data_IF_605544845208
#
_entry.id   IF_605544845208
#
_cell.length_a   1.000
_cell.length_b   1.000
_cell.length_c   1.000
_cell.angle_alpha   90.00
_cell.angle_beta   90.00
_cell.angle_gamma   90.00
#
_symmetry.space_group_name_H-M   'P 1'
#
loop_
_entity.id
_entity.type
_entity.pdbx_description
1 polymer ?
#
# COMPACT_ATOMS: atom_id res chain seq x y z
N UNK A 1 -2.82 -10.15 -3.71
CA UNK A 1 -3.91 -9.85 -4.63
C UNK A 1 -4.09 -10.46 -5.86
N UNK A 2 -3.15 -11.42 -7.11
CA UNK A 2 -3.97 -11.89 -7.75
C UNK A 2 -5.13 -13.38 -7.43
N UNK A 3 -4.96 -14.09 -6.17
CA UNK A 3 -5.92 -14.37 -5.45
C UNK A 3 -7.09 -14.13 -5.45
N UNK A 4 -7.25 -12.91 -4.72
CA UNK A 4 -8.79 -12.24 -5.27
C UNK A 4 -9.09 -12.05 -6.06
N UNK A 5 -8.50 -11.41 -7.16
CA UNK A 5 -8.77 -11.55 -8.53
C UNK A 5 -9.48 -12.39 -8.90
N UNK A 6 -8.71 -13.73 -8.97
CA UNK A 6 -9.27 -15.37 -9.54
C UNK A 6 -10.69 -15.79 -8.59
N UNK A 7 -10.55 -14.87 -7.05
CA UNK A 7 -11.41 -15.00 -6.51
C UNK A 7 -13.03 -14.57 -7.07
N UNK A 8 -12.65 -13.14 -7.25
CA UNK A 8 -14.16 -12.67 -7.69
C UNK A 8 -14.40 -12.93 -9.14
N UNK A 9 -13.46 -12.88 -10.36
CA UNK A 9 -14.01 -13.57 -11.65
C UNK A 9 -14.55 -14.56 -11.85
N UNK A 10 -13.71 -15.83 -10.97
CA UNK A 10 -14.59 -17.23 -11.40
C UNK A 10 -15.69 -17.91 -10.48
N UNK A 11 -15.76 -16.56 -8.62
CA UNK A 11 -16.95 -16.76 -8.21
C UNK A 11 -18.05 -15.78 -8.22
N UNK A 12 -17.88 -14.89 -9.29
CA UNK A 12 -19.07 -13.69 -9.03
C UNK A 12 -20.21 -13.87 -9.08
N UNK A 13 -20.77 -14.46 -9.69
CA UNK A 13 -22.17 -15.02 -9.64
C UNK A 13 -22.68 -16.11 -8.62
N UNK A 14 -21.96 -16.35 -7.45
CA UNK A 14 -22.28 -16.98 -5.66
C UNK A 14 -21.96 -16.00 -4.90
N UNK A 15 -20.84 -14.70 -5.50
CA UNK A 15 -20.74 -13.87 -4.25
C UNK A 15 -21.81 -12.34 -3.93
N UNK A 16 -22.07 -12.60 -2.30
CA UNK A 16 -23.04 -11.41 -1.88
C UNK A 16 -23.18 -10.44 -3.07
N UNK A 17 -24.33 -9.70 -2.81
CA UNK A 17 -24.55 -8.33 -3.90
C UNK A 17 -23.57 -7.16 -3.00
N UNK A 18 -23.29 -7.47 -1.76
CA UNK A 18 -22.65 -6.09 -1.39
C UNK A 18 -21.25 -6.63 -1.70
N UNK A 19 -20.69 -6.96 -2.58
CA UNK A 19 -19.01 -7.40 -3.13
C UNK A 19 -19.49 -7.21 -4.90
N UNK A 20 -20.37 -7.96 -5.23
CA UNK A 20 -20.87 -7.48 -6.97
C UNK A 20 -21.52 -6.07 -7.15
N UNK A 21 -22.15 -5.60 -6.32
CA UNK A 21 -22.34 -4.36 -6.60
C UNK A 21 -20.74 -3.05 -6.23
N UNK A 22 -20.01 -3.75 -6.31
CA UNK A 22 -18.86 -3.00 -6.22
C UNK A 22 -18.15 -2.46 -7.39
N UNK A 23 -17.40 -1.71 -7.90
CA UNK A 23 -16.19 -1.73 -9.02
C UNK A 23 -15.22 -1.80 -7.98
N UNK A 24 -14.81 -2.82 -8.97
CA UNK A 24 -13.47 -2.98 -8.25
C UNK A 24 -11.93 -2.24 -8.93
N UNK A 25 -11.22 -2.01 -8.72
CA UNK A 25 -9.70 -1.47 -9.00
C UNK A 25 -8.35 -2.11 -8.33
N UNK A 26 -7.45 -2.71 -9.39
CA UNK A 26 -6.68 -3.30 -9.25
C UNK A 26 -5.26 -2.99 -9.29
N UNK A 27 -4.03 -2.77 -8.39
CA UNK A 27 -2.86 -2.19 -9.13
C UNK A 27 -1.85 -3.67 -8.78
N UNK A 28 -2.14 -4.72 -9.43
CA UNK A 28 -1.18 -6.03 -8.81
C UNK A 28 0.10 -5.88 -8.76
N UNK A 29 1.06 -4.78 -9.25
CA UNK A 29 2.41 -5.07 -8.52
C UNK A 29 2.83 -3.27 -9.05
N UNK A 30 2.76 -2.41 -7.74
CA UNK A 30 2.92 -0.83 -7.60
C UNK A 30 4.34 -0.82 -8.01
N UNK A 31 5.28 -1.64 -7.60
CA UNK A 31 6.84 -1.26 -7.77
C UNK A 31 7.45 -2.60 -8.59
N UNK A 32 7.09 -2.40 -9.91
CA UNK A 32 7.39 -3.19 -10.86
C UNK A 32 8.98 -3.57 -11.31
N UNK A 33 9.93 -2.77 -10.79
CA UNK A 33 11.07 -2.60 -11.63
C UNK A 33 12.59 -2.82 -10.10
N UNK A 34 11.13 -2.40 -8.94
CA UNK A 34 11.84 -3.23 -7.52
C UNK A 34 11.39 -4.96 -7.32
N UNK A 35 10.26 -5.30 -8.06
CA UNK A 35 9.67 -6.23 -8.09
C UNK A 35 10.71 -7.53 -8.94
N UNK A 36 10.76 -6.84 -9.83
CA UNK A 36 11.81 -7.68 -10.84
C UNK A 36 13.20 -7.63 -10.43
N UNK A 37 14.11 -6.27 -9.31
CA UNK A 37 15.12 -6.85 -8.80
C UNK A 37 15.44 -8.07 -8.01
N UNK A 38 14.08 -7.86 -7.10
CA UNK A 38 13.91 -8.95 -5.88
C UNK A 38 14.06 -10.61 -6.76
N UNK A 39 13.88 -10.71 -7.96
CA UNK A 39 14.04 -11.53 -8.48
C UNK A 39 15.61 -11.83 -8.91
N UNK A 40 16.08 -11.19 -9.44
CA UNK A 40 17.33 -11.03 -10.29
C UNK A 40 18.72 -10.89 -9.61
N UNK A 41 18.30 -10.15 -8.57
CA UNK A 41 19.88 -9.36 -7.71
C UNK A 41 19.43 -9.71 -6.43
N UNK A 42 18.48 -9.16 -5.92
CA UNK A 42 18.61 -8.73 -4.14
C UNK A 42 16.85 -9.01 -3.64
N UNK A 43 16.80 -10.56 -3.07
CA UNK A 43 15.69 -11.06 -2.99
C UNK A 43 14.93 -10.12 -1.78
N UNK A 44 15.74 -9.32 -1.40
CA UNK A 44 14.95 -8.43 0.05
C UNK A 44 14.65 -7.00 -0.25
N UNK A 45 14.89 -6.57 -1.65
CA UNK A 45 14.53 -5.39 -1.84
C UNK A 45 13.47 -4.47 -1.68
N UNK A 46 13.52 -3.25 -1.25
CA UNK A 46 12.07 -2.39 -0.99
C UNK A 46 12.26 -1.26 -1.84
N UNK A 47 12.56 -0.54 -1.93
CA UNK A 47 12.68 0.60 -2.59
C UNK A 47 11.85 -0.04 -4.14
N UNK A 48 11.74 1.33 -4.78
CA UNK A 48 11.83 1.18 -6.50
C UNK A 48 13.16 0.95 -6.90
N UNK A 49 13.42 1.67 -8.57
CA UNK A 49 14.45 1.41 -8.66
C UNK A 49 15.33 2.55 -9.56
N UNK A 50 14.68 3.93 -8.97
CA UNK A 50 14.90 5.15 -9.33
C UNK A 50 16.55 5.56 -9.26
N UNK A 51 16.68 6.01 -10.21
CA UNK A 51 18.65 6.79 -9.75
C UNK A 51 18.43 8.04 -9.43
N UNK A 52 19.35 8.02 -8.18
CA UNK A 52 19.78 9.32 -6.93
C UNK A 52 20.46 10.07 -8.22
N UNK A 53 20.16 11.22 -8.47
CA UNK A 53 20.78 12.31 -8.32
C UNK A 53 21.89 13.11 -7.66
N UNK A 54 21.41 12.65 -6.70
CA UNK A 54 22.53 13.45 -5.01
C UNK A 54 23.78 12.24 -4.34
N UNK A 55 23.62 10.87 -5.31
CA UNK A 55 23.94 9.77 -4.45
C UNK A 55 24.56 8.71 -5.47
N UNK A 56 25.27 7.95 -5.08
CA UNK A 56 25.10 6.21 -5.74
C UNK A 56 24.07 5.67 -4.99
N UNK A 57 23.47 5.79 -4.03
CA UNK A 57 22.27 5.19 -3.51
C UNK A 57 21.12 5.07 -4.77
N UNK A 58 20.77 3.68 -4.84
CA UNK A 58 19.11 3.69 -5.55
C UNK A 58 18.06 3.76 -4.87
N UNK A 59 17.09 4.22 -5.20
CA UNK A 59 15.53 3.90 -5.14
C UNK A 59 15.15 4.92 -3.99
N UNK A 60 13.85 4.82 -3.85
CA UNK A 60 12.96 5.40 -2.81
C UNK A 60 11.93 4.55 -2.12
N UNK A 61 11.84 4.48 -0.70
CA UNK A 61 10.77 3.64 -0.13
C UNK A 61 9.29 4.53 -0.86
N UNK A 62 8.84 3.67 -1.54
CA UNK A 62 7.52 4.18 -2.33
C UNK A 62 6.13 4.02 -1.00
N UNK A 63 6.54 3.60 -0.05
CA UNK A 63 5.54 4.20 1.38
C UNK A 63 5.95 4.68 2.17
N UNK A 64 6.84 5.51 2.04
CA UNK A 64 7.27 6.72 2.53
C UNK A 64 7.33 8.25 2.04
N UNK A 65 6.79 7.87 0.21
CA UNK A 65 6.67 9.03 -0.64
C UNK A 65 5.16 9.82 -0.91
N UNK A 66 4.32 8.81 -0.08
CA UNK A 66 2.78 9.89 -0.07
C UNK A 66 2.79 11.10 0.38
N UNK A 67 2.13 11.74 0.43
CA UNK A 67 1.37 13.00 0.77
C UNK A 67 0.73 13.10 1.78
N UNK A 68 0.25 12.65 2.77
CA UNK A 68 -0.20 12.82 3.88
C UNK A 68 0.51 12.47 4.69
N UNK A 69 0.97 13.15 5.98
CA UNK A 69 2.16 13.24 7.00
C UNK A 69 3.56 13.13 6.69
N UNK A 70 3.93 14.00 5.16
CA UNK A 70 5.15 13.38 4.67
C UNK A 70 6.33 13.99 5.38
N UNK A 71 7.15 13.50 5.50
CA UNK A 71 8.72 13.85 6.35
C UNK A 71 8.43 13.24 8.07
N UNK A 72 7.27 12.79 8.35
CA UNK A 72 6.97 12.10 9.75
C UNK A 72 7.70 11.26 10.15
N UNK A 73 8.14 10.61 11.25
CA UNK A 73 8.69 9.81 12.20
C UNK A 73 8.75 8.46 11.24
N UNK A 74 9.56 7.29 11.14
CA UNK A 74 10.08 6.12 10.52
C UNK A 74 10.55 6.60 9.58
N UNK A 75 10.47 7.96 8.51
CA UNK A 75 10.87 8.73 7.03
C UNK A 75 12.51 8.45 6.91
N UNK A 76 13.55 8.60 6.22
CA UNK A 76 14.90 9.14 6.29
C UNK A 76 14.96 9.81 4.95
N UNK A 77 15.89 10.98 4.83
CA UNK A 77 16.30 12.07 4.11
C UNK A 77 17.29 11.23 3.50
N UNK A 78 18.25 9.91 3.94
CA UNK A 78 19.27 9.55 3.58
C UNK A 78 18.98 8.62 2.19
N UNK A 79 19.50 8.79 1.25
CA UNK A 79 19.26 8.38 -0.37
C UNK A 79 19.68 6.90 -0.02
N UNK A 80 20.51 6.58 0.81
CA UNK A 80 20.84 4.95 1.43
C UNK A 80 20.40 4.20 2.26
N UNK A 81 19.15 4.40 2.92
CA UNK A 81 18.26 4.04 3.93
C UNK A 81 17.21 3.19 2.64
N UNK A 82 16.71 2.26 3.95
CA UNK A 82 15.89 1.86 3.20
C UNK A 82 14.31 2.34 3.53
N UNK A 83 14.38 2.92 4.25
CA UNK A 83 13.00 4.48 4.94
C UNK A 83 13.34 5.86 3.78
N UNK A 84 14.43 5.93 2.81
CA UNK A 84 14.19 7.04 2.15
C UNK A 84 12.92 7.27 1.33
N UNK A 85 12.37 8.76 1.79
CA UNK A 85 11.26 9.04 1.25
C UNK A 85 11.33 9.70 -0.12
N UNK A 86 12.29 9.80 -0.62
CA UNK A 86 12.45 10.90 -1.77
C UNK A 86 12.51 12.04 -1.13
N UNK A 87 12.82 13.39 -2.45
CA UNK A 87 13.24 14.46 -2.35
C UNK A 87 11.62 15.51 -2.33
N UNK A 88 10.59 15.13 -2.42
CA UNK A 88 9.05 15.36 -2.10
C UNK A 88 8.05 14.33 -2.15
N UNK A 89 6.89 14.62 -2.04
CA UNK A 89 6.01 14.01 -1.64
C UNK A 89 5.56 13.54 -3.38
N UNK A 90 5.09 13.01 -3.76
CA UNK A 90 4.92 11.92 -4.71
C UNK A 90 6.07 12.44 -5.60
N UNK A 91 7.42 12.48 -5.33
CA UNK A 91 8.52 12.28 -6.15
C UNK A 91 8.50 11.19 -7.51
N UNK A 92 7.54 10.15 -6.87
CA UNK A 92 8.44 8.79 -7.69
C UNK A 92 6.84 8.93 -8.67
N UNK A 93 7.18 8.09 -9.71
CA UNK A 93 5.83 7.87 -10.48
C UNK A 93 4.86 7.22 -10.36
N UNK A 94 5.40 5.68 -9.37
CA UNK A 94 3.95 4.82 -9.54
C UNK A 94 3.47 5.60 -8.11
N UNK A 95 4.08 6.40 -6.97
CA UNK A 95 3.22 6.76 -5.96
C UNK A 95 2.47 8.26 -6.71
N UNK A 96 2.62 9.22 -7.25
CA UNK A 96 1.94 9.97 -8.21
C UNK A 96 1.30 10.01 -9.14
N UNK A 97 1.04 8.59 -9.71
CA UNK A 97 0.02 7.53 -10.50
C UNK A 97 -1.03 7.71 -9.91
N UNK A 98 -1.17 6.74 -8.81
CA UNK A 98 -2.36 6.53 -8.09
C UNK A 98 -3.04 7.51 -7.34
N UNK A 99 -2.23 8.83 -6.91
CA UNK A 99 -2.33 9.96 -6.37
C UNK A 99 -3.30 10.58 -7.44
N UNK A 100 -2.52 11.22 -8.72
CA UNK A 100 -3.55 11.45 -9.53
C UNK A 100 -4.77 10.40 -10.47
N UNK A 101 -4.65 9.46 -10.44
CA UNK A 101 -5.79 8.54 -10.67
C UNK A 101 -7.10 8.62 -9.64
N UNK A 102 -6.55 8.91 -8.00
CA UNK A 102 -7.94 9.22 -7.36
C UNK A 102 -8.31 10.63 -7.29
N UNK A 103 -7.29 11.65 -7.63
CA UNK A 103 -7.45 13.03 -7.91
C UNK A 103 -8.55 13.44 -9.29
N UNK A 104 -8.14 12.55 -10.34
CA UNK A 104 -8.84 12.74 -11.75
C UNK A 104 -10.51 11.79 -11.54
N UNK A 105 -10.46 11.30 -10.63
CA UNK A 105 -11.74 10.42 -10.48
C UNK A 105 -12.70 10.98 -9.12
N UNK A 106 -13.17 12.05 -9.15
CA UNK A 106 -13.69 12.37 -7.91
C UNK A 106 -14.89 12.13 -7.82
N UNK A 107 -15.99 11.95 -8.61
CA UNK A 107 -17.01 11.26 -8.66
C UNK A 107 -17.17 9.95 -8.10
N UNK A 108 -15.96 9.19 -8.22
CA UNK A 108 -16.16 7.69 -7.69
C UNK A 108 -16.24 7.72 -6.11
N UNK A 109 -17.12 7.23 -5.28
CA UNK A 109 -17.47 6.62 -4.08
C UNK A 109 -16.66 5.54 -3.51
N UNK A 110 -14.92 6.21 -3.20
CA UNK A 110 -14.33 5.38 -2.52
C UNK A 110 -14.98 4.68 -1.24
N UNK A 111 -14.77 3.05 -1.34
CA UNK A 111 -15.86 2.47 -0.45
C UNK A 111 -14.52 1.65 0.99
N UNK A 112 -13.53 1.40 0.03
CA UNK A 112 -12.12 1.08 0.72
C UNK A 112 -11.34 0.86 -0.12
N UNK A 113 -10.21 1.14 0.77
CA UNK A 113 -8.79 0.95 0.00
C UNK A 113 -7.60 -0.59 0.52
N UNK A 114 -7.24 -1.33 0.44
CA UNK A 114 -6.63 -2.18 0.72
C UNK A 114 -5.28 -2.23 -0.08
N UNK A 115 -3.93 -1.79 0.96
CA UNK A 115 -2.56 -1.55 0.51
C UNK A 115 -1.64 -3.33 1.02
N UNK A 116 -1.76 -4.17 -0.01
CA UNK A 116 -1.07 -5.62 0.64
C UNK A 116 0.57 -5.27 0.54
N UNK A 117 1.19 -5.97 1.42
CA UNK A 117 2.45 -6.08 1.28
C UNK A 117 2.97 -7.06 1.51
N UNK A 118 3.75 -7.48 1.67
CA UNK A 118 5.18 -8.36 2.40
C UNK A 118 6.23 -7.97 3.09
N UNK A 119 6.78 -8.75 4.39
CA UNK A 119 6.06 -9.98 4.82
C UNK A 119 5.39 -9.69 6.07
N UNK A 120 4.59 -10.77 6.34
CA UNK A 120 4.58 -10.78 7.52
C UNK A 120 3.05 -10.96 7.30
N UNK A 121 2.08 -11.34 8.89
CA UNK A 121 0.71 -11.31 9.14
C UNK A 121 -0.06 -10.62 9.79
N UNK A 122 0.21 -9.36 9.53
CA UNK A 122 0.00 -8.50 10.24
C UNK A 122 -1.85 -7.99 9.26
N UNK A 123 -2.84 -7.57 9.76
CA UNK A 123 -3.65 -6.50 9.74
C UNK A 123 -3.10 -4.85 10.39
N UNK A 124 -2.95 -3.96 9.56
CA UNK A 124 -3.67 -2.93 10.34
C UNK A 124 -3.66 -1.47 9.60
N UNK A 125 -4.64 -0.70 10.13
CA UNK A 125 -5.35 0.52 9.89
C UNK A 125 -4.55 1.76 10.40
N UNK A 126 -5.34 2.88 10.19
CA UNK A 126 -4.89 4.31 10.82
C UNK A 126 -4.88 4.21 12.02
N UNK A 127 -4.33 4.66 12.75
CA UNK A 127 -3.00 5.32 12.08
C UNK A 127 -1.88 4.41 13.02
N UNK A 128 -0.77 4.89 12.37
CA UNK A 128 0.72 4.19 12.97
C UNK A 128 1.56 4.81 14.17
N UNK A 129 0.55 5.39 14.67
CA UNK A 129 0.70 6.82 15.68
C UNK A 129 -0.29 6.49 16.62
N UNK A 130 0.56 6.21 18.08
CA UNK A 130 -0.40 5.78 19.08
C UNK A 130 -1.00 6.76 19.56
N UNK A 131 -1.00 7.70 19.40
CA UNK A 131 -1.66 9.13 19.77
C UNK A 131 -2.73 9.50 19.44
N UNK A 132 -2.94 9.28 18.08
CA UNK A 132 -3.68 9.35 17.07
C UNK A 132 -4.89 8.10 16.56
N UNK A 133 -6.21 8.36 16.84
CA UNK A 133 -7.49 7.27 16.48
C UNK A 133 -8.14 8.26 15.74
N UNK A 134 -8.39 7.32 14.77
CA UNK A 134 -9.59 7.67 13.74
C UNK A 134 -10.75 7.81 14.08
N UNK A 135 -11.66 8.44 13.35
CA UNK A 135 -13.30 8.44 14.05
C UNK A 135 -13.58 6.98 14.02
N UNK A 136 -13.42 6.23 12.87
CA UNK A 136 -14.22 4.86 12.52
C UNK A 136 -13.35 4.01 12.94
N UNK A 137 -12.52 4.12 14.21
CA UNK A 137 -11.36 3.08 14.77
C UNK A 137 -12.35 1.94 14.94
N UNK A 138 -13.59 2.10 15.72
CA UNK A 138 -14.05 0.61 16.30
C UNK A 138 -14.95 -0.33 15.16
N UNK A 139 -15.08 0.35 14.09
CA UNK A 139 -15.44 -0.37 13.00
C UNK A 139 -14.27 -1.08 11.77
N UNK A 140 -13.21 -0.06 11.79
CA UNK A 140 -11.91 -0.82 11.63
C UNK A 140 -11.11 -1.84 12.43
N UNK A 141 -11.17 -1.85 14.05
CA UNK A 141 -10.60 -2.64 14.68
C UNK A 141 -11.75 -3.83 14.39
N UNK A 142 -12.71 -4.00 14.50
CA UNK A 142 -14.03 -4.66 14.54
C UNK A 142 -13.60 -5.56 13.00
N UNK A 143 -13.57 -4.91 11.85
CA UNK A 143 -13.52 -5.32 10.42
C UNK A 143 -12.27 -5.91 10.39
N UNK A 144 -11.00 -5.11 11.29
CA UNK A 144 -9.63 -6.07 11.26
C UNK A 144 -9.66 -7.60 11.96
N UNK A 145 -10.29 -7.55 13.02
CA UNK A 145 -9.83 -8.49 14.02
C UNK A 145 -10.79 -9.94 12.91
N UNK A 146 -12.37 -9.62 12.14
CA UNK A 146 -13.09 -10.51 11.66
C UNK A 146 -12.14 -11.09 10.41
N UNK A 147 -11.42 -10.00 9.41
CA UNK A 147 -10.09 -10.48 8.69
C UNK A 147 -9.17 -11.55 9.27
N UNK A 148 -8.76 -10.95 10.22
CA UNK A 148 -7.46 -11.59 11.21
C UNK A 148 -8.05 -13.08 11.38
N UNK A 149 -9.37 -13.44 12.12
CA UNK A 149 -9.79 -14.87 12.15
C UNK A 149 -9.98 -15.66 11.14
N UNK A 150 -10.17 -15.19 10.19
CA UNK A 150 -10.51 -16.09 8.44
C UNK A 150 -8.85 -16.17 7.88
N UNK A 151 -7.99 -15.54 8.35
CA UNK A 151 -6.49 -15.55 7.80
C UNK A 151 -5.84 -15.92 8.31
N UNK A 152 -5.71 -16.24 9.56
CA UNK A 152 -4.69 -16.60 10.82
C UNK A 152 -3.62 -15.61 10.68
N UNK A 153 -4.28 -14.65 10.83
CA UNK A 153 -3.08 -13.31 10.90
C UNK A 153 -3.43 -12.12 12.07
N UNK A 154 -2.64 -11.53 12.60
CA UNK A 154 -2.54 -10.56 13.71
C UNK A 154 -3.10 -9.31 13.20
N UNK A 155 -3.83 -8.38 14.72
CA UNK A 155 -4.03 -7.40 14.12
C UNK A 155 -3.08 -6.64 14.95
N UNK A 156 -2.85 -5.55 14.58
CA UNK A 156 -2.00 -4.62 14.57
C UNK A 156 -2.45 -2.96 14.41
N UNK A 157 -2.30 -2.21 15.66
CA UNK A 157 -2.52 -0.67 15.20
C UNK A 157 -0.85 -0.57 14.38
#
# INVERSE_FOLDING_TARGET
VTYIINQLISNYDDEPSYITNLDWYFVPVLNPDGYTYTYNVDRLWRKNRAQSKISDCVGVDLNRNWGYDWASNGSSTDPCSNSYRGTKPFSEPETASVAKFFINNPDIQWVGYLAVHSYGQFIVYPWGDPNRIVEDYEDLNDAGIQAAEVSEMTVSL
#
